data_IF_073768710079
#
_entry.id   IF_073768710079
#
_cell.length_a   1.000
_cell.length_b   1.000
_cell.length_c   1.000
_cell.angle_alpha   90.00
_cell.angle_beta   90.00
_cell.angle_gamma   90.00
#
_symmetry.space_group_name_H-M   'P 1'
#
loop_
_entity.id
_entity.type
_entity.pdbx_description
1 polymer ?
#
# COMPACT_ATOMS: atom_id res chain seq x y z
N UNK A 1 -4.94 -0.82 14.91
CA UNK A 1 -5.94 -1.33 14.17
C UNK A 1 -5.47 -2.08 13.28
N UNK A 2 -6.24 -3.19 12.70
CA UNK A 2 -6.14 -3.92 11.34
C UNK A 2 -7.36 -3.46 10.70
N UNK A 3 -6.75 -3.63 9.19
CA UNK A 3 -7.35 -3.61 8.24
C UNK A 3 -7.09 -4.54 7.45
N UNK A 4 -7.77 -5.18 6.16
CA UNK A 4 -7.96 -6.51 5.87
C UNK A 4 -8.74 -6.14 4.80
N UNK A 5 -8.39 -6.59 3.59
CA UNK A 5 -9.30 -6.71 2.04
C UNK A 5 -8.37 -7.42 1.39
N UNK A 6 -9.75 -8.23 0.52
CA UNK A 6 -8.88 -9.42 -0.56
C UNK A 6 -9.84 -9.40 -1.45
N UNK A 7 -9.28 -9.14 -3.10
CA UNK A 7 -10.04 -9.06 -4.01
C UNK A 7 -9.20 -9.93 -5.53
N UNK A 8 -10.10 -10.66 -6.07
CA UNK A 8 -9.37 -11.81 -7.03
C UNK A 8 -9.33 -10.60 -8.78
N UNK A 9 -8.61 -10.79 -9.10
CA UNK A 9 -8.64 -10.55 -10.73
C UNK A 9 -7.70 -11.81 -11.54
N UNK A 10 -8.37 -11.46 -12.65
CA UNK A 10 -8.27 -12.78 -13.83
C UNK A 10 -6.68 -12.43 -14.46
N UNK A 11 -5.93 -11.61 -13.95
CA UNK A 11 -4.07 -11.63 -14.29
C UNK A 11 -2.72 -12.65 -13.48
N UNK A 12 -1.92 -12.86 -14.27
CA UNK A 12 -1.13 -13.96 -13.39
C UNK A 12 -0.76 -13.26 -12.18
N UNK A 13 0.33 -13.44 -11.10
CA UNK A 13 0.89 -12.93 -10.23
C UNK A 13 2.14 -12.25 -11.10
N UNK A 14 2.44 -12.67 -12.15
CA UNK A 14 3.91 -11.72 -12.60
C UNK A 14 3.36 -10.42 -13.52
N UNK A 15 2.07 -10.63 -13.82
CA UNK A 15 1.14 -9.60 -14.43
C UNK A 15 1.10 -8.57 -13.29
N UNK A 16 0.14 -8.33 -12.29
CA UNK A 16 0.06 -8.05 -11.37
C UNK A 16 0.96 -7.40 -10.78
N UNK A 17 2.02 -7.94 -10.47
CA UNK A 17 3.70 -7.37 -9.77
C UNK A 17 3.87 -6.74 -10.10
N UNK A 18 3.95 -6.91 -11.92
CA UNK A 18 4.80 -6.01 -13.13
C UNK A 18 4.11 -4.46 -12.47
N UNK A 19 2.86 -4.36 -12.56
CA UNK A 19 2.16 -3.46 -12.37
C UNK A 19 2.26 -2.80 -10.81
N UNK A 20 1.99 -3.00 -10.33
CA UNK A 20 2.28 -3.03 -8.86
C UNK A 20 3.38 -2.46 -8.37
N UNK A 21 4.32 -2.82 -8.59
CA UNK A 21 6.02 -2.95 -8.54
C UNK A 21 6.46 -1.24 -9.12
N UNK A 22 5.69 -1.14 -10.53
CA UNK A 22 5.99 -0.01 -11.09
C UNK A 22 5.06 1.70 -10.26
N UNK A 23 6.22 1.81 -9.37
CA UNK A 23 5.39 2.97 -8.20
C UNK A 23 5.54 4.62 -8.81
N UNK A 24 5.75 4.72 -10.54
CA UNK A 24 4.83 5.52 -10.92
C UNK A 24 3.38 5.78 -10.97
N UNK A 25 3.19 4.38 -11.12
CA UNK A 25 1.49 3.94 -11.16
C UNK A 25 0.77 4.34 -10.08
N UNK A 26 1.41 4.30 -8.88
CA UNK A 26 0.75 4.34 -7.67
C UNK A 26 -0.48 5.56 -7.46
N UNK A 27 -0.18 6.58 -8.40
CA UNK A 27 -1.23 7.49 -7.92
C UNK A 27 -2.55 7.25 -8.89
N UNK A 28 -2.25 6.18 -9.73
CA UNK A 28 -3.43 5.59 -10.55
C UNK A 28 -4.43 4.86 -9.97
N UNK A 29 -3.87 3.91 -9.11
CA UNK A 29 -4.53 3.02 -8.50
C UNK A 29 -5.41 3.03 -7.00
N UNK A 30 -4.14 3.60 -5.82
CA UNK A 30 -4.20 4.15 -4.88
C UNK A 30 -5.54 5.55 -4.50
N UNK A 31 -6.29 5.53 -3.73
CA UNK A 31 -6.76 6.72 -3.32
C UNK A 31 -6.59 7.60 -2.22
N UNK A 32 -5.29 7.27 -2.42
CA UNK A 32 -4.57 8.40 -1.24
C UNK A 32 -3.33 8.82 -1.81
N UNK A 33 -2.34 8.06 -2.30
CA UNK A 33 -1.09 8.28 -2.96
C UNK A 33 -1.51 9.29 -4.00
N UNK A 34 -0.36 10.12 -4.13
CA UNK A 34 0.17 11.39 -5.16
C UNK A 34 1.14 11.15 -5.52
N UNK A 35 2.05 10.51 -5.33
CA UNK A 35 3.33 10.54 -5.92
C UNK A 35 4.10 9.08 -4.73
N UNK A 36 4.88 8.39 -5.79
CA UNK A 36 5.75 7.66 -4.83
C UNK A 36 7.06 7.15 -5.74
N UNK A 37 8.23 7.08 -5.22
CA UNK A 37 8.99 7.09 -5.96
C UNK A 37 10.64 6.00 -4.53
N UNK A 38 11.37 5.71 -4.85
CA UNK A 38 12.76 5.45 -4.61
C UNK A 38 13.62 6.40 -3.74
N UNK A 39 14.02 6.34 -2.79
CA UNK A 39 14.77 7.37 -2.08
C UNK A 39 16.07 7.43 -3.38
N UNK A 40 16.91 5.76 -3.42
CA UNK A 40 17.54 5.54 -3.77
C UNK A 40 17.77 4.66 -4.73
N UNK A 41 18.32 4.55 -5.73
CA UNK A 41 18.64 3.32 -6.64
C UNK A 41 17.31 3.20 -7.91
N UNK A 42 17.49 2.04 -8.52
CA UNK A 42 16.46 2.19 -9.82
C UNK A 42 15.09 0.57 -9.64
N UNK A 43 15.84 0.01 -8.20
CA UNK A 43 14.68 -0.83 -8.12
C UNK A 43 14.14 -1.28 -7.28
N UNK A 44 13.23 -1.87 -6.54
CA UNK A 44 12.89 -1.74 -5.86
C UNK A 44 12.87 -2.93 -4.96
N UNK A 45 13.90 -3.52 -3.92
CA UNK A 45 13.76 -4.66 -3.05
C UNK A 45 13.57 -4.57 -1.82
N UNK A 46 13.81 -5.20 -1.08
CA UNK A 46 14.06 -5.40 0.48
C UNK A 46 15.56 -4.49 0.81
N UNK A 47 15.36 -3.89 1.89
CA UNK A 47 15.93 -2.50 2.23
C UNK A 47 15.78 -1.25 1.20
N UNK A 48 15.11 -1.18 -0.16
CA UNK A 48 14.62 0.16 -0.58
C UNK A 48 13.90 1.37 0.53
N UNK A 49 13.65 2.25 0.35
CA UNK A 49 12.92 3.43 1.16
C UNK A 49 12.49 3.98 -0.32
N UNK A 50 10.62 4.06 -0.15
CA UNK A 50 9.91 4.44 -0.36
C UNK A 50 9.81 5.93 0.22
N UNK A 51 9.77 6.78 -1.27
CA UNK A 51 9.15 8.79 -0.16
C UNK A 51 7.89 8.58 -1.42
N UNK A 52 6.55 8.38 0.03
CA UNK A 52 4.94 8.69 -0.23
C UNK A 52 4.47 9.77 -0.13
N UNK A 53 4.47 10.54 -0.86
CA UNK A 53 3.65 11.73 -0.46
C UNK A 53 2.59 11.29 -1.03
N UNK A 54 1.23 11.77 0.27
CA UNK A 54 -0.11 11.23 0.55
C UNK A 54 -1.22 12.03 0.85
N UNK A 55 -2.62 11.88 0.50
CA UNK A 55 -3.38 12.49 1.26
C UNK A 55 -4.16 11.77 1.89
N UNK A 56 -4.29 11.90 3.19
CA UNK A 56 -5.51 11.32 4.13
C UNK A 56 -5.89 12.33 5.12
N UNK A 57 -6.98 12.11 5.75
CA UNK A 57 -7.99 13.22 6.29
C UNK A 57 -7.57 14.28 6.27
N UNK A 58 -7.88 14.74 4.74
CA UNK A 58 -7.55 16.13 4.63
C UNK A 58 -5.85 16.50 4.73
N UNK A 59 -5.29 15.94 5.22
CA UNK A 59 -3.66 16.15 5.32
C UNK A 59 -2.67 15.75 4.24
N UNK A 60 -2.28 16.61 3.72
CA UNK A 60 -1.10 16.46 2.73
C UNK A 60 0.31 16.18 3.34
N UNK A 61 1.02 14.52 3.06
CA UNK A 61 2.42 14.35 3.69
C UNK A 61 3.09 13.51 2.87
N UNK A 62 4.15 13.49 3.92
CA UNK A 62 5.33 12.53 2.70
C UNK A 62 5.53 11.57 4.11
N UNK A 63 5.64 10.30 3.63
CA UNK A 63 6.24 9.43 4.70
C UNK A 63 7.57 8.75 3.70
N UNK A 64 8.67 8.59 4.41
CA UNK A 64 8.98 7.30 3.95
C UNK A 64 9.07 5.98 4.93
N UNK A 65 8.69 4.95 3.48
CA UNK A 65 8.86 4.21 3.72
C UNK A 65 9.27 2.66 3.54
N UNK A 66 10.10 2.14 4.66
CA UNK A 66 10.72 0.89 4.56
C UNK A 66 10.86 -0.26 3.99
N UNK A 67 10.96 -0.99 2.87
CA UNK A 67 10.80 -1.69 2.58
C UNK A 67 11.66 -3.33 3.90
N UNK A 68 10.93 -3.69 4.23
CA UNK A 68 11.44 -4.66 5.30
C UNK A 68 11.64 -5.89 4.96
N UNK A 69 10.78 -6.60 3.09
CA UNK A 69 10.35 -8.18 2.96
C UNK A 69 10.14 -8.08 1.95
N UNK A 70 10.24 -8.65 1.01
CA UNK A 70 10.00 -8.63 -0.31
C UNK A 70 10.38 -10.12 -1.14
N UNK A 71 9.39 -10.60 -1.62
CA UNK A 71 9.26 -11.87 -2.45
C UNK A 71 8.64 -11.78 -3.47
N UNK A 72 9.46 -11.54 -4.71
CA UNK A 72 8.52 -11.38 -6.24
C UNK A 72 7.88 -12.07 -7.59
N UNK A 73 6.80 -12.56 -7.45
CA UNK A 73 5.96 -11.80 -7.57
C UNK A 73 4.50 -11.55 -6.58
N UNK A 74 4.85 -12.40 -5.17
CA UNK A 74 4.03 -12.82 -4.40
C UNK A 74 4.04 -11.89 -3.17
N UNK A 75 5.26 -10.91 -2.48
CA UNK A 75 4.35 -10.51 -1.35
C UNK A 75 5.39 -9.62 -1.11
N UNK A 76 4.77 -7.76 -0.56
CA UNK A 76 5.46 -7.03 0.11
C UNK A 76 4.81 -6.68 1.11
N UNK A 77 6.15 -6.06 2.43
CA UNK A 77 5.97 -5.82 3.51
C UNK A 77 7.12 -4.53 3.85
N UNK A 78 6.28 -2.99 3.75
CA UNK A 78 6.71 -1.92 4.01
C UNK A 78 6.69 -1.55 5.87
N UNK A 79 7.36 -0.44 6.20
CA UNK A 79 6.77 0.14 7.67
C UNK A 79 6.99 1.44 7.05
N UNK A 80 6.11 2.49 7.98
CA UNK A 80 5.88 3.92 7.87
C UNK A 80 5.71 4.43 9.21
N UNK A 81 6.05 5.67 9.49
CA UNK A 81 6.06 6.31 10.80
C UNK A 81 5.89 7.94 10.63
N UNK A 82 4.73 8.48 10.91
CA UNK A 82 4.22 9.60 11.24
C UNK A 82 3.50 10.16 12.00
N UNK A 83 2.84 11.32 12.58
CA UNK A 83 2.21 11.60 13.21
C UNK A 83 1.98 10.95 14.74
N UNK A 84 2.98 10.12 14.85
CA UNK A 84 3.18 9.42 16.35
C UNK A 84 2.38 8.38 15.88
N UNK A 85 2.32 7.68 14.49
CA UNK A 85 1.54 6.65 14.29
C UNK A 85 2.45 5.83 13.89
N UNK A 86 2.73 4.46 13.68
CA UNK A 86 3.48 3.47 12.96
C UNK A 86 2.33 2.56 12.27
N UNK A 87 2.97 2.11 10.52
CA UNK A 87 2.28 1.62 10.20
C UNK A 87 2.90 0.04 9.81
N UNK A 88 2.39 -0.65 9.44
CA UNK A 88 2.89 -2.06 8.83
C UNK A 88 2.10 -2.15 7.49
N UNK A 89 2.20 -2.29 6.76
CA UNK A 89 1.94 -2.73 5.70
C UNK A 89 2.05 -3.76 4.64
N UNK A 90 0.91 -4.79 4.32
CA UNK A 90 1.55 -6.30 3.76
C UNK A 90 0.72 -6.17 2.31
N UNK A 91 1.49 -6.48 1.13
CA UNK A 91 0.22 -7.11 -0.41
C UNK A 91 1.10 -8.25 -0.45
N UNK A 92 -0.31 -8.86 -0.66
CA UNK A 92 0.22 -10.32 -1.75
C UNK A 92 -0.48 -10.54 -2.38
N UNK A 93 -0.17 -11.52 -3.47
CA UNK A 93 -0.49 -11.79 -4.75
C UNK A 93 -0.75 -13.36 -5.05
N UNK A 94 -1.68 -13.94 -4.58
CA UNK A 94 -1.42 -15.32 -4.73
C UNK A 94 -2.20 -15.75 -5.56
N UNK A 95 -1.84 -17.08 -6.40
CA UNK A 95 -1.79 -17.58 -7.44
C UNK A 95 -3.55 -18.68 -7.39
N UNK A 96 -4.37 -18.17 -7.79
CA UNK A 96 -5.49 -18.80 -8.20
C UNK A 96 -5.83 -19.22 -8.91
N UNK A 97 -6.34 -20.47 -9.34
CA UNK A 97 -6.78 -20.90 -10.91
C UNK A 97 -5.65 -20.15 -12.11
N UNK A 98 -6.21 -19.52 -12.92
CA UNK A 98 -5.62 -18.67 -13.73
C UNK A 98 -5.45 -17.00 -13.48
N UNK A 99 -5.68 -16.78 -12.34
CA UNK A 99 -5.69 -15.59 -12.01
C UNK A 99 -5.03 -15.15 -10.85
N UNK A 100 -5.35 -14.70 -9.83
CA UNK A 100 -4.43 -13.65 -8.71
C UNK A 100 -5.40 -13.11 -7.56
N UNK A 101 -5.73 -13.96 -6.55
CA UNK A 101 -6.11 -13.42 -5.22
C UNK A 101 -4.76 -12.14 -4.69
N UNK A 102 -4.84 -10.99 -4.55
CA UNK A 102 -4.64 -10.15 -4.10
C UNK A 102 -5.61 -9.55 -2.82
N UNK A 103 -4.68 -9.57 -2.03
CA UNK A 103 -5.04 -9.84 -0.48
C UNK A 103 -3.93 -8.29 -0.03
N UNK A 104 -4.73 -7.10 0.91
CA UNK A 104 -4.13 -5.84 1.34
C UNK A 104 -4.41 -5.82 2.60
N UNK A 105 -3.37 -5.64 3.65
CA UNK A 105 -3.00 -5.83 5.05
C UNK A 105 -1.98 -4.86 5.42
N UNK A 106 -2.79 -3.91 6.60
CA UNK A 106 -2.64 -2.98 6.79
C UNK A 106 -2.94 -2.57 8.64
N UNK A 107 -1.75 -2.77 9.46
CA UNK A 107 -2.08 -2.59 11.31
C UNK A 107 -1.01 -1.18 11.18
N UNK A 108 -1.88 -0.26 12.10
CA UNK A 108 -1.83 0.95 12.26
C UNK A 108 -1.76 1.16 13.94
N UNK A 109 -1.10 1.36 14.58
CA UNK A 109 -0.58 1.78 15.81
C UNK A 109 0.22 2.84 16.34
N UNK A 110 0.53 3.36 17.75
CA UNK A 110 0.89 4.18 18.25
C UNK A 110 0.39 5.24 19.03
N UNK A 111 0.99 6.48 19.64
CA UNK A 111 0.77 7.40 20.37
C UNK A 111 -0.87 7.98 20.13
N UNK A 112 -1.56 8.31 21.20
CA UNK A 112 -2.95 8.65 20.81
C UNK A 112 -2.74 10.49 20.80
N UNK A 113 -2.16 10.99 19.85
CA UNK A 113 -2.27 12.96 20.16
C UNK A 113 -3.32 13.35 19.13
N UNK A 114 -4.25 14.50 19.45
CA UNK A 114 -5.47 14.83 18.89
C UNK A 114 -5.22 14.78 17.19
N UNK A 115 -4.41 15.24 16.30
CA UNK A 115 -3.99 14.70 14.91
C UNK A 115 -4.27 13.50 14.74
N UNK A 116 -3.13 12.08 15.27
CA UNK A 116 -3.41 10.91 15.37
C UNK A 116 -4.68 9.92 15.42
N UNK A 117 -5.59 10.75 16.36
CA UNK A 117 -6.84 10.23 16.14
C UNK A 117 -8.02 10.44 15.66
N UNK A 118 -7.92 11.92 15.02
CA UNK A 118 -8.59 12.12 13.24
C UNK A 118 -8.15 11.10 12.36
N UNK A 119 -6.89 11.00 12.24
CA UNK A 119 -6.22 10.20 11.49
C UNK A 119 -7.35 8.65 11.67
N UNK A 120 -6.80 8.20 12.70
CA UNK A 120 -7.71 6.75 13.15
C UNK A 120 -9.27 6.90 12.75
N UNK A 121 -9.89 8.03 13.41
CA UNK A 121 -11.28 7.80 12.79
C UNK A 121 -11.33 8.13 11.30
N UNK A 122 -10.30 8.40 10.15
CA UNK A 122 -10.34 8.51 9.10
C UNK A 122 -10.48 7.42 8.31
N UNK A 123 -9.61 6.63 9.00
CA UNK A 123 -8.90 5.48 8.32
C UNK A 123 -10.18 4.42 8.66
N UNK A 124 -10.90 4.31 9.94
CA UNK A 124 -12.21 3.52 10.17
C UNK A 124 -13.11 3.84 9.29
N UNK A 125 -13.33 4.94 8.96
CA UNK A 125 -14.71 5.49 7.82
C UNK A 125 -14.45 5.04 6.63
N UNK A 126 -13.16 4.83 6.13
CA UNK A 126 -12.73 4.63 4.68
C UNK A 126 -12.17 3.63 4.75
N UNK A 127 -12.85 3.19 3.95
CA UNK A 127 -12.82 1.13 3.25
C UNK A 127 -11.31 1.50 2.27
N UNK A 128 -9.89 2.15 2.76
CA UNK A 128 -8.98 2.20 1.32
C UNK A 128 -8.18 0.74 1.29
N UNK A 129 -8.61 -0.19 2.09
CA UNK A 129 -8.00 -1.43 1.61
C UNK A 129 -8.65 -2.08 0.64
N UNK A 130 -10.40 -1.89 0.56
CA UNK A 130 -10.71 -2.25 -0.91
C UNK A 130 -10.54 -1.76 -1.44
N UNK A 131 -10.68 -0.23 -1.55
CA UNK A 131 -10.28 0.77 -2.72
C UNK A 131 -9.15 0.54 -3.64
N UNK A 132 -8.09 0.33 -2.46
CA UNK A 132 -6.87 -0.45 -3.11
C UNK A 132 -6.88 -0.57 -4.10
N UNK A 133 -7.15 -2.21 -3.51
CA UNK A 133 -7.33 -3.35 -4.14
C UNK A 133 -7.99 -2.88 -6.14
N UNK A 134 -9.37 -2.16 -5.59
CA UNK A 134 -10.59 -2.13 -6.54
C UNK A 134 -9.63 -0.88 -7.49
N UNK A 135 -8.80 -0.56 -7.21
CA UNK A 135 -8.02 0.59 -8.25
C UNK A 135 -6.65 -0.51 -9.15
N UNK A 136 -6.36 -1.04 -8.14
CA UNK A 136 -5.18 -1.74 -8.88
C UNK A 136 -5.90 -2.74 -10.11
N UNK A 137 -7.63 -3.26 -9.43
CA UNK A 137 -7.78 -3.92 -10.48
C UNK A 137 -8.60 -3.01 -11.78
N UNK A 138 -9.34 -2.08 -11.84
CA UNK A 138 -9.33 -1.44 -12.82
C UNK A 138 -8.24 -0.95 -13.26
N UNK A 139 -7.52 -0.44 -13.26
CA UNK A 139 -6.09 -0.70 -13.92
C UNK A 139 -6.00 -1.44 -14.92
N UNK A 140 -5.56 -2.42 -14.45
CA UNK A 140 -5.13 -4.10 -14.63
C UNK A 140 -6.32 -4.30 -16.27
N UNK A 141 -7.73 -3.54 -16.03
CA UNK A 141 -8.49 -4.06 -17.25
C UNK A 141 -9.25 -5.33 -16.87
#
# INVERSE_FOLDING_TARGET
MRFYAELYVEQSPATVWSYFSDLTQWNRWSPICLECRLVEGVQLGTGSVMRIRFRVARITTVVLANVISMSTPHVITWTGAKYGLNAVHTYRFESRGTGTLMINEERIFGARFPISNAIRRWYKASDLSFQSLAGIKRELG
#
